data_IF_190664267115
#
_entry.id   IF_190664267115
#
_cell.length_a   1.000
_cell.length_b   1.000
_cell.length_c   1.000
_cell.angle_alpha   90.00
_cell.angle_beta   90.00
_cell.angle_gamma   90.00
#
_symmetry.space_group_name_H-M   'P 1'
#
loop_
_entity.id
_entity.type
_entity.pdbx_description
1 polymer ?
#
# COMPACT_ATOMS: atom_id res chain seq x y z
N UNK A 1 3.64 4.25 -6.59
CA UNK A 1 4.13 5.58 -6.69
C UNK A 1 4.49 5.45 -5.29
N UNK A 2 5.95 6.01 -5.02
CA UNK A 2 6.44 6.25 -3.31
C UNK A 2 4.97 7.47 -2.35
N UNK A 3 5.61 7.11 -0.99
CA UNK A 3 4.81 8.21 -0.04
C UNK A 3 5.11 9.21 -0.03
N UNK A 4 6.09 9.99 -0.76
CA UNK A 4 5.86 11.25 -1.13
C UNK A 4 5.56 11.90 -1.73
N UNK A 5 4.98 11.32 -3.02
CA UNK A 5 3.80 11.60 -3.53
C UNK A 5 2.35 11.26 -3.47
N UNK A 6 2.43 10.20 -3.25
CA UNK A 6 0.60 9.48 -2.69
C UNK A 6 -0.17 10.47 -1.75
N UNK A 7 -1.75 11.02 -2.06
CA UNK A 7 -2.42 11.05 -1.69
C UNK A 7 -3.54 10.70 -1.90
N UNK A 8 -4.82 10.40 -1.36
CA UNK A 8 -6.48 10.39 -1.72
C UNK A 8 -6.89 11.34 -2.64
N UNK A 9 -6.51 12.63 -2.28
CA UNK A 9 -6.73 13.51 -3.44
C UNK A 9 -6.32 13.34 -4.64
N UNK A 10 -5.01 13.04 -5.19
CA UNK A 10 -4.53 12.43 -5.91
C UNK A 10 -4.70 11.27 -6.67
N UNK A 11 -5.29 10.49 -5.69
CA UNK A 11 -5.59 9.09 -6.50
C UNK A 11 -6.54 9.19 -6.91
N UNK A 12 -7.86 9.67 -6.56
CA UNK A 12 -9.12 10.02 -6.84
C UNK A 12 -8.94 10.54 -8.34
N UNK A 13 -8.09 12.20 -8.41
CA UNK A 13 -8.04 12.40 -9.42
C UNK A 13 -7.55 11.35 -10.53
N UNK A 14 -6.54 11.01 -10.60
CA UNK A 14 -6.08 9.45 -11.35
C UNK A 14 -7.13 8.84 -12.11
N UNK A 15 -7.64 8.00 -10.84
CA UNK A 15 -8.85 7.15 -11.04
C UNK A 15 -9.88 8.10 -11.98
N UNK A 16 -10.02 9.36 -11.58
CA UNK A 16 -11.25 9.95 -12.85
C UNK A 16 -10.50 10.12 -14.19
N UNK A 17 -9.15 10.13 -14.51
CA UNK A 17 -8.46 9.99 -15.95
C UNK A 17 -8.21 8.53 -16.37
N UNK A 18 -8.65 7.55 -15.65
CA UNK A 18 -8.59 5.82 -16.52
C UNK A 18 -7.13 5.42 -15.63
N UNK A 19 -6.30 6.34 -14.76
CA UNK A 19 -5.04 6.05 -14.65
C UNK A 19 -4.98 5.05 -13.08
N UNK A 20 -4.84 3.69 -12.56
CA UNK A 20 -4.24 3.50 -11.51
C UNK A 20 -3.54 3.69 -10.75
N UNK A 21 -3.81 3.37 -9.40
CA UNK A 21 -2.46 4.07 -8.67
C UNK A 21 -2.58 3.26 -7.76
N UNK A 22 -1.36 2.40 -7.14
CA UNK A 22 -1.07 1.40 -5.88
C UNK A 22 0.42 1.84 -5.64
N UNK A 23 0.32 2.24 -4.21
CA UNK A 23 1.85 3.08 -3.47
C UNK A 23 1.58 2.67 -2.01
N UNK A 24 2.53 3.24 -1.21
CA UNK A 24 2.37 3.26 0.37
C UNK A 24 2.32 4.96 0.18
N UNK A 25 1.39 5.23 1.52
CA UNK A 25 1.27 6.19 2.22
C UNK A 25 2.27 6.90 3.28
N UNK A 26 2.36 8.20 4.17
CA UNK A 26 2.63 8.78 4.65
C UNK A 26 1.57 8.89 5.61
N UNK A 27 1.80 8.36 6.86
CA UNK A 27 0.73 8.64 7.76
C UNK A 27 0.30 9.62 8.49
N UNK A 28 1.19 10.94 8.26
CA UNK A 28 0.79 12.10 8.92
C UNK A 28 0.65 12.93 7.48
N UNK A 29 -0.31 12.25 6.26
CA UNK A 29 -0.83 13.12 5.28
C UNK A 29 -1.78 13.32 5.80
N UNK A 30 -2.50 14.57 4.91
CA UNK A 30 -3.70 15.02 5.81
C UNK A 30 -4.44 14.59 4.64
N UNK A 31 -6.27 14.39 4.90
CA UNK A 31 -7.02 13.58 4.67
C UNK A 31 -7.12 11.61 4.58
N UNK A 32 -5.88 11.10 5.20
CA UNK A 32 -6.13 9.63 5.59
C UNK A 32 -6.87 9.36 6.84
N UNK A 33 -7.74 8.30 6.70
CA UNK A 33 -8.74 8.27 7.34
C UNK A 33 -8.41 7.66 9.10
N UNK A 34 -8.81 8.70 9.50
CA UNK A 34 -7.85 8.69 11.20
C UNK A 34 -8.01 7.46 11.75
N UNK A 35 -9.23 6.58 11.56
CA UNK A 35 -9.84 4.97 11.81
C UNK A 35 -8.64 4.28 11.23
N UNK A 36 -8.38 4.12 10.16
CA UNK A 36 -7.12 2.79 9.64
C UNK A 36 -5.83 3.69 10.34
N UNK A 37 -5.47 4.86 10.46
CA UNK A 37 -3.64 4.95 10.85
C UNK A 37 -3.76 5.04 12.00
N UNK A 38 -4.99 5.66 13.23
CA UNK A 38 -4.80 4.67 14.95
C UNK A 38 -4.77 3.37 15.08
N UNK A 39 -5.10 2.85 14.34
CA UNK A 39 -5.66 1.07 14.58
C UNK A 39 -4.42 0.82 14.80
N UNK A 40 -4.51 0.10 16.17
CA UNK A 40 -3.18 -0.60 16.66
C UNK A 40 -3.34 -1.79 16.16
N UNK A 41 -2.23 -2.75 15.73
CA UNK A 41 -2.34 -4.06 14.65
C UNK A 41 -1.50 -5.08 15.71
N UNK A 42 -1.96 -6.04 15.72
CA UNK A 42 -0.92 -7.25 15.77
C UNK A 42 -0.08 -7.20 14.62
N UNK A 43 1.50 -8.27 14.43
CA UNK A 43 1.97 -8.70 13.12
C UNK A 43 1.47 -9.40 12.44
N UNK A 44 1.02 -9.18 11.24
CA UNK A 44 0.81 -10.17 10.52
C UNK A 44 -0.91 -9.70 10.33
N UNK A 45 -1.15 -8.25 11.16
CA UNK A 45 -3.01 -8.53 11.18
C UNK A 45 -3.00 -7.03 9.51
N UNK A 46 -3.93 -6.84 9.12
CA UNK A 46 -4.44 -5.59 8.30
C UNK A 46 -5.76 -5.57 8.52
N UNK A 47 -6.15 -4.11 8.23
CA UNK A 47 -7.35 -2.83 8.36
C UNK A 47 -7.30 -2.49 7.13
N UNK A 48 -8.17 -2.60 6.63
CA UNK A 48 -8.55 -1.10 4.93
C UNK A 48 -9.63 -0.52 5.30
N UNK A 49 -10.36 0.18 4.34
CA UNK A 49 -11.29 0.96 3.92
C UNK A 49 -11.24 1.36 2.17
N UNK A 50 -12.24 1.50 2.21
CA UNK A 50 -12.87 1.45 0.56
C UNK A 50 -13.46 2.58 0.45
N UNK A 51 -13.61 3.54 -0.26
CA UNK A 51 -14.59 4.99 -0.77
C UNK A 51 -13.93 5.52 -1.77
N UNK A 52 -15.29 5.84 -2.61
CA UNK A 52 -14.66 5.83 -3.83
C UNK A 52 -14.00 5.91 -5.19
N UNK A 53 -13.80 4.76 -4.87
CA UNK A 53 -12.76 4.03 -5.65
C UNK A 53 -11.59 3.60 -5.11
N UNK A 54 -11.28 3.81 -4.14
CA UNK A 54 -9.84 4.30 -3.56
C UNK A 54 -10.05 3.11 -2.38
N UNK A 55 -8.87 2.70 -2.41
CA UNK A 55 -8.60 1.69 -0.83
C UNK A 55 -7.63 2.04 -0.43
N UNK A 56 -8.03 2.67 0.91
CA UNK A 56 -6.35 3.26 2.37
C UNK A 56 -6.62 1.52 3.08
N UNK A 57 -5.45 1.45 3.54
CA UNK A 57 -4.96 0.00 4.49
C UNK A 57 -3.93 0.79 5.07
N UNK A 58 -3.64 -0.39 6.38
CA UNK A 58 -2.34 0.11 7.34
C UNK A 58 -2.53 -2.03 7.38
N UNK A 59 -0.99 -2.18 6.97
CA UNK A 59 -0.81 -3.46 7.43
C UNK A 59 0.69 -3.53 8.54
N UNK A 60 0.32 -4.64 9.27
CA UNK A 60 1.79 -4.59 10.34
C UNK A 60 2.69 -5.96 10.25
N UNK A 61 3.93 -5.43 9.76
CA UNK A 61 5.02 -6.78 9.64
C UNK A 61 5.84 -6.16 10.64
N UNK A 62 6.97 -5.92 10.49
CA UNK A 62 7.93 -5.60 11.74
C UNK A 62 7.68 -3.73 12.11
N UNK A 63 7.06 -3.22 11.23
CA UNK A 63 6.52 -1.94 11.14
C UNK A 63 5.01 -1.83 10.92
N UNK A 64 4.35 -0.89 10.96
CA UNK A 64 3.33 -0.41 10.34
C UNK A 64 3.61 0.44 9.09
N UNK A 65 2.63 -0.04 7.91
CA UNK A 65 2.98 -0.04 6.65
C UNK A 65 1.14 0.47 6.25
N UNK A 66 1.28 1.71 5.77
CA UNK A 66 0.18 2.53 5.33
C UNK A 66 0.31 2.13 3.59
N UNK A 67 -0.74 2.07 3.07
CA UNK A 67 -0.90 1.48 1.81
C UNK A 67 -2.42 2.26 0.86
N UNK A 68 -2.57 2.52 -0.35
CA UNK A 68 -3.61 3.03 -1.24
C UNK A 68 -3.54 2.29 -2.48
N UNK A 69 -4.31 1.78 -2.87
CA UNK A 69 -4.67 1.43 -3.95
C UNK A 69 -6.18 2.08 -4.38
N UNK A 70 -5.79 2.30 -5.94
CA UNK A 70 -7.42 2.11 -6.52
C UNK A 70 -7.62 1.28 -7.45
N UNK A 71 -6.47 -0.34 -7.33
CA UNK A 71 -6.82 -1.22 -8.11
C UNK A 71 -7.25 -2.72 -7.54
N UNK A 72 -6.39 -2.33 -6.48
CA UNK A 72 -6.62 -3.60 -5.48
C UNK A 72 -7.46 -3.43 -3.62
N UNK A 73 -8.14 -4.05 -3.38
CA UNK A 73 -8.77 -3.76 -1.83
C UNK A 73 -7.44 -4.43 -1.03
N UNK A 74 -8.16 -4.86 0.43
CA UNK A 74 -7.66 -5.27 1.36
C UNK A 74 -7.04 -6.82 1.22
N UNK A 75 -7.23 -7.33 0.45
CA UNK A 75 -7.47 -8.78 0.45
C UNK A 75 -5.93 -9.29 0.71
N UNK A 76 -5.42 -10.07 1.46
CA UNK A 76 -4.47 -10.70 2.31
C UNK A 76 -4.35 -12.13 1.22
N UNK A 77 -2.49 -12.05 0.97
CA UNK A 77 -2.65 -13.13 -0.24
C UNK A 77 -1.54 -13.86 0.45
N UNK A 78 -0.98 -15.00 -0.03
CA UNK A 78 -0.23 -15.73 0.40
C UNK A 78 1.33 -15.20 -0.69
N UNK A 79 2.16 -14.97 0.10
CA UNK A 79 3.29 -15.04 -0.93
C UNK A 79 4.29 -15.60 -0.25
N UNK A 80 5.10 -16.46 -1.26
CA UNK A 80 6.35 -16.99 -0.74
C UNK A 80 7.98 -16.34 -1.08
N UNK A 81 8.65 -15.90 0.07
CA UNK A 81 9.66 -15.40 -0.41
C UNK A 81 11.11 -16.45 -1.02
N UNK A 82 12.09 -16.00 -1.48
CA UNK A 82 13.18 -16.52 -2.60
C UNK A 82 13.75 -18.34 -1.17
N UNK A 83 13.34 -18.08 0.36
CA UNK A 83 14.27 -19.08 0.97
C UNK A 83 12.79 -20.18 1.29
N UNK A 84 11.84 -20.04 0.45
CA UNK A 84 10.41 -20.96 0.80
C UNK A 84 9.31 -20.89 2.01
N UNK A 85 9.52 -19.51 2.70
CA UNK A 85 8.88 -19.23 3.70
C UNK A 85 7.43 -18.49 3.63
N UNK A 86 6.60 -18.89 3.52
CA UNK A 86 4.97 -18.01 3.10
C UNK A 86 4.66 -17.30 4.35
N UNK A 87 4.05 -16.02 3.99
CA UNK A 87 3.31 -14.83 4.54
C UNK A 87 2.64 -14.38 3.71
N UNK A 88 1.43 -14.40 4.69
CA UNK A 88 0.37 -13.26 4.34
C UNK A 88 0.85 -11.96 4.46
N UNK A 89 -0.05 -11.17 3.18
CA UNK A 89 0.31 -9.65 2.81
C UNK A 89 -0.57 -9.03 2.24
N UNK A 90 -1.27 -7.67 1.60
CA UNK A 90 -1.89 -7.43 0.74
C UNK A 90 -1.58 -7.44 -0.23
N UNK A 91 -2.01 -7.84 -0.78
CA UNK A 91 -1.94 -7.46 -2.25
C UNK A 91 -1.40 -6.66 -2.97
N UNK A 92 -2.31 -5.42 -2.36
CA UNK A 92 -1.28 -4.07 -2.81
C UNK A 92 0.08 -3.77 -2.77
N UNK A 93 0.56 -4.13 -1.74
CA UNK A 93 1.91 -4.35 -1.41
C UNK A 93 2.54 -5.41 -2.31
N UNK A 94 2.15 -6.49 -2.39
CA UNK A 94 2.77 -7.17 -3.21
C UNK A 94 3.09 -6.66 -4.41
N UNK A 95 1.77 -6.22 -5.03
CA UNK A 95 2.04 -5.65 -6.52
C UNK A 95 2.81 -4.26 -6.48
N UNK A 96 2.68 -3.47 -5.39
CA UNK A 96 3.98 -2.43 -5.49
C UNK A 96 5.40 -2.91 -5.23
N UNK A 97 5.57 -4.06 -4.60
CA UNK A 97 7.03 -4.20 -4.87
C UNK A 97 7.51 -4.65 -5.85
N UNK A 98 6.28 -5.58 -6.19
CA UNK A 98 6.85 -5.90 -7.84
C UNK A 98 7.23 -5.06 -8.45
N UNK A 99 6.47 -3.93 -8.80
CA UNK A 99 6.44 -3.07 -9.53
C UNK A 99 7.60 -1.73 -9.52
N UNK A 100 7.63 -1.59 -8.26
CA UNK A 100 9.02 -0.42 -7.79
C UNK A 100 10.27 -1.15 -7.80
N UNK A 101 10.06 -2.31 -7.48
CA UNK A 101 11.58 -3.22 -7.41
C UNK A 101 12.86 -2.59 -8.04
N UNK A 102 12.11 -2.58 -9.08
CA UNK A 102 13.09 -2.07 -10.76
C UNK A 102 13.32 -0.64 -10.47
N UNK A 103 12.79 0.34 -9.66
CA UNK A 103 13.40 1.69 -9.89
C UNK A 103 14.54 1.72 -8.73
N UNK A 104 14.16 0.94 -7.64
CA UNK A 104 14.89 1.12 -6.00
C UNK A 104 16.44 0.15 -6.56
N UNK A 105 16.48 -0.42 -7.34
CA UNK A 105 17.53 -0.96 -8.31
C UNK A 105 18.34 -0.22 -9.26
N UNK A 106 17.97 0.42 -9.92
CA UNK A 106 18.23 1.59 -10.65
C UNK A 106 18.98 2.91 -9.68
N UNK A 107 18.42 3.29 -8.74
CA UNK A 107 18.85 4.25 -7.94
C UNK A 107 20.27 3.75 -6.85
N UNK A 108 20.43 2.26 -6.84
CA UNK A 108 21.09 1.55 -6.01
C UNK A 108 22.67 1.68 -7.06
N UNK A 109 22.36 1.66 -8.81
CA UNK A 109 23.82 1.51 -9.31
C UNK A 109 24.10 2.25 -8.94
N UNK A 110 23.76 3.97 -8.75
CA UNK A 110 24.21 5.48 -9.32
C UNK A 110 25.04 5.73 -8.16
#
# INVERSE_FOLDING_TARGET
MDNYYNSIALAKKLLLKGTYVTGTLRANRKGNPSEITSKRLARGETVSKYSGGVTVGKWRDKRDVLFISTEFDGEMVQEENRRGESKQKPKAIIMYNKYMSGIDRQDQML
#
